data_IF_660942619780
#
_entry.id   IF_660942619780
#
_cell.length_a   1.000
_cell.length_b   1.000
_cell.length_c   1.000
_cell.angle_alpha   90.00
_cell.angle_beta   90.00
_cell.angle_gamma   90.00
#
_symmetry.space_group_name_H-M   'P 1'
#
loop_
_entity.id
_entity.type
_entity.pdbx_description
1 polymer ?
#
# COMPACT_ATOMS: atom_id res chain seq x y z
N UNK A 1 -10.10 1.44 82.24
CA UNK A 1 -11.24 2.71 82.33
C UNK A 1 -11.92 2.32 80.97
N UNK A 2 -12.70 1.46 81.16
CA UNK A 2 -14.46 1.68 81.36
C UNK A 2 -14.66 3.00 80.55
N UNK A 3 -15.74 2.31 79.42
CA UNK A 3 -17.46 2.90 78.97
C UNK A 3 -17.40 4.14 78.47
N UNK A 4 -17.95 4.40 77.44
CA UNK A 4 -19.10 4.57 76.98
C UNK A 4 -19.71 5.58 75.98
N UNK A 5 -20.14 5.76 74.80
CA UNK A 5 -21.50 5.98 74.92
C UNK A 5 -21.98 5.26 73.58
N UNK A 6 -23.08 4.72 73.01
CA UNK A 6 -23.84 4.44 71.72
C UNK A 6 -24.10 5.49 70.93
N UNK A 7 -24.48 5.54 69.39
CA UNK A 7 -25.80 5.93 68.55
C UNK A 7 -25.23 7.09 67.55
N UNK A 8 -25.70 5.99 66.53
CA UNK A 8 -27.23 6.35 65.31
C UNK A 8 -27.06 5.37 64.48
N UNK A 9 -28.53 5.11 64.25
CA UNK A 9 -28.99 4.88 63.13
C UNK A 9 -28.45 4.21 61.86
N UNK A 10 -29.22 3.18 62.11
CA UNK A 10 -29.42 2.26 60.52
C UNK A 10 -29.94 3.48 59.63
N UNK A 11 -29.28 3.24 58.52
CA UNK A 11 -30.29 3.52 56.80
C UNK A 11 -30.27 2.03 56.11
N UNK A 12 -31.18 1.92 55.09
CA UNK A 12 -31.49 0.48 54.62
C UNK A 12 -30.12 0.19 53.07
N UNK A 13 -30.06 -0.74 52.70
CA UNK A 13 -29.38 -0.79 51.70
C UNK A 13 -29.57 0.05 50.21
N UNK A 14 -28.68 0.77 49.98
CA UNK A 14 -28.30 1.41 48.38
C UNK A 14 -28.53 -0.26 47.36
N UNK A 15 -29.22 -0.03 46.44
CA UNK A 15 -29.49 -0.74 46.12
C UNK A 15 -28.72 -0.10 44.62
N UNK A 16 -27.86 -0.81 43.62
CA UNK A 16 -27.48 -1.28 42.52
C UNK A 16 -27.45 0.56 42.10
N UNK A 17 -25.90 0.21 41.83
CA UNK A 17 -25.29 0.83 40.87
C UNK A 17 -24.02 0.44 40.44
N UNK A 18 -24.24 -0.89 39.83
CA UNK A 18 -23.52 -1.61 38.51
C UNK A 18 -23.77 -0.74 37.42
N UNK A 19 -22.91 0.32 36.87
CA UNK A 19 -23.15 1.10 35.74
C UNK A 19 -21.34 0.76 35.51
N UNK A 20 -20.35 -0.42 35.37
CA UNK A 20 -19.67 -0.99 35.13
C UNK A 20 -20.08 -1.60 33.21
N UNK A 21 -19.09 -1.24 31.98
CA UNK A 21 -19.65 -1.66 30.99
C UNK A 21 -21.04 -0.90 29.86
N UNK A 22 -20.11 0.29 29.57
CA UNK A 22 -20.34 0.04 28.31
C UNK A 22 -19.47 1.42 27.72
N UNK A 23 -18.11 0.65 27.01
CA UNK A 23 -17.24 1.24 26.38
C UNK A 23 -16.68 -0.03 25.40
N UNK A 24 -17.79 -0.71 24.61
CA UNK A 24 -17.36 -1.30 23.71
C UNK A 24 -18.37 -1.21 22.66
N UNK A 25 -18.16 -0.98 21.60
CA UNK A 25 -19.62 -0.62 20.60
C UNK A 25 -19.39 0.39 19.78
N UNK A 26 -18.44 1.57 19.05
CA UNK A 26 -18.24 1.84 17.75
C UNK A 26 -17.38 1.12 16.85
N UNK A 27 -17.48 -0.11 16.50
CA UNK A 27 -16.97 -0.55 15.41
C UNK A 27 -16.40 0.36 14.57
N UNK A 28 -14.92 0.37 14.73
CA UNK A 28 -14.26 0.81 13.70
C UNK A 28 -14.76 0.90 12.31
N UNK A 29 -14.72 2.47 12.13
CA UNK A 29 -15.25 2.33 10.86
C UNK A 29 -14.04 2.28 9.80
N UNK A 30 -14.03 0.99 8.94
CA UNK A 30 -13.00 0.37 8.51
C UNK A 30 -12.03 1.59 7.90
N UNK A 31 -11.02 1.78 8.59
CA UNK A 31 -9.77 2.79 7.93
C UNK A 31 -9.96 2.35 6.34
N UNK A 32 -10.63 2.88 5.40
CA UNK A 32 -10.89 2.41 4.01
C UNK A 32 -9.41 3.60 3.61
N UNK A 33 -8.65 3.17 2.67
CA UNK A 33 -7.64 4.17 1.91
C UNK A 33 -8.43 5.31 1.43
N UNK A 34 -7.48 6.24 0.79
CA UNK A 34 -8.21 7.46 -0.09
C UNK A 34 -8.46 6.79 -1.16
N UNK A 35 -9.44 7.07 -1.82
CA UNK A 35 -9.68 6.44 -3.66
C UNK A 35 -8.97 7.03 -4.45
N UNK A 36 -8.48 7.95 -4.38
CA UNK A 36 -7.57 8.28 -5.24
C UNK A 36 -5.76 7.80 -5.01
N UNK A 37 -5.59 7.38 -3.53
CA UNK A 37 -4.37 6.77 -3.68
C UNK A 37 -4.10 5.47 -3.76
N UNK A 38 -5.79 4.66 -3.77
CA UNK A 38 -5.94 3.41 -3.66
C UNK A 38 -5.76 3.19 -5.20
N UNK A 39 -6.43 3.88 -6.09
CA UNK A 39 -6.57 3.81 -7.47
C UNK A 39 -5.39 4.01 -8.29
N UNK A 40 -4.78 5.14 -7.80
CA UNK A 40 -3.67 5.47 -8.08
C UNK A 40 -2.38 4.46 -8.17
N UNK A 41 -1.98 3.89 -6.88
CA UNK A 41 -1.22 3.01 -6.72
C UNK A 41 -1.39 1.40 -6.94
N UNK A 42 -2.71 1.00 -6.19
CA UNK A 42 -2.59 -0.16 -6.66
C UNK A 42 -3.06 -0.97 -7.98
N UNK A 43 -3.43 0.32 -9.05
CA UNK A 43 -4.50 -0.14 -9.89
C UNK A 43 -3.87 0.05 -11.50
N UNK A 44 -3.75 1.78 -11.44
CA UNK A 44 -3.03 2.55 -12.39
C UNK A 44 -1.57 2.36 -12.82
N UNK A 45 -0.87 2.16 -11.66
CA UNK A 45 0.37 2.55 -11.44
C UNK A 45 0.94 0.75 -11.98
N UNK A 46 0.41 -0.45 -11.50
CA UNK A 46 1.01 -1.88 -12.02
C UNK A 46 0.44 -2.15 -13.42
N UNK A 47 -1.00 -1.80 -13.76
CA UNK A 47 -1.13 -1.59 -15.23
C UNK A 47 -0.39 -1.10 -16.35
N UNK A 48 0.02 0.52 -16.44
CA UNK A 48 1.47 1.42 -16.55
C UNK A 48 2.16 0.57 -17.04
N UNK A 49 2.54 0.14 -15.58
CA UNK A 49 3.99 -0.57 -15.69
C UNK A 49 4.12 -2.32 -16.68
N UNK A 50 3.02 -2.83 -16.16
CA UNK A 50 3.19 -4.23 -16.66
C UNK A 50 2.50 -4.31 -17.98
N UNK A 51 0.98 -3.60 -18.33
CA UNK A 51 0.48 -3.55 -19.56
C UNK A 51 1.56 -2.81 -20.86
N UNK A 52 2.32 -1.75 -20.16
CA UNK A 52 3.02 -1.27 -21.25
C UNK A 52 4.23 -1.00 -21.16
N UNK A 53 5.18 -1.68 -20.54
CA UNK A 53 6.67 -1.98 -20.14
C UNK A 53 7.51 -0.46 -20.72
N UNK A 54 7.94 -0.97 -22.08
CA UNK A 54 8.55 -0.09 -22.89
C UNK A 54 8.26 1.82 -22.86
N UNK A 55 6.71 2.05 -23.04
CA UNK A 55 6.53 3.27 -23.15
C UNK A 55 6.50 3.51 -21.35
N UNK A 56 6.23 2.85 -20.53
CA UNK A 56 6.53 2.92 -19.31
C UNK A 56 7.55 4.16 -18.70
N UNK A 57 8.49 3.11 -19.60
CA UNK A 57 9.93 3.61 -18.86
C UNK A 57 10.35 4.51 -20.06
N UNK A 58 10.28 4.76 -21.11
CA UNK A 58 10.50 5.84 -21.93
C UNK A 58 9.99 6.90 -21.67
N UNK A 59 8.60 7.04 -21.30
CA UNK A 59 8.01 8.41 -20.72
C UNK A 59 8.80 8.66 -19.19
N UNK A 60 8.80 7.96 -18.18
CA UNK A 60 9.29 8.47 -17.00
C UNK A 60 11.25 8.66 -16.44
N UNK A 61 11.44 7.81 -17.73
CA UNK A 61 13.26 7.89 -17.28
C UNK A 61 13.57 9.38 -17.58
N UNK A 62 12.94 10.27 -18.47
CA UNK A 62 13.08 11.41 -19.32
C UNK A 62 12.95 12.65 -18.10
N UNK A 63 13.81 13.42 -18.60
CA UNK A 63 13.88 14.80 -17.35
C UNK A 63 12.93 15.17 -17.28
N UNK A 64 11.78 15.10 -17.71
CA UNK A 64 10.39 15.82 -17.73
C UNK A 64 9.38 14.46 -16.40
N UNK A 65 9.93 13.40 -16.55
CA UNK A 65 9.41 11.96 -16.06
C UNK A 65 8.54 12.38 -14.72
N UNK A 66 9.60 13.45 -13.80
CA UNK A 66 8.62 14.10 -12.70
C UNK A 66 7.28 14.64 -12.65
N UNK A 67 7.21 15.55 -14.38
CA UNK A 67 6.01 16.12 -14.49
C UNK A 67 4.86 15.02 -14.84
N UNK A 68 5.35 14.36 -15.51
CA UNK A 68 4.80 13.26 -16.42
C UNK A 68 4.19 12.19 -15.02
N UNK A 69 4.27 12.19 -14.05
CA UNK A 69 3.99 11.49 -12.67
C UNK A 69 3.07 12.10 -12.03
N UNK A 70 3.13 13.56 -11.67
CA UNK A 70 2.38 14.14 -11.44
C UNK A 70 0.79 14.30 -12.56
N UNK A 71 1.08 14.46 -13.40
CA UNK A 71 0.13 14.83 -14.23
C UNK A 71 -0.54 12.83 -14.23
N UNK A 72 -0.15 12.25 -14.24
CA UNK A 72 -0.68 10.91 -13.99
C UNK A 72 -1.11 10.55 -13.02
N UNK A 73 -1.10 10.59 -11.74
CA UNK A 73 -1.63 11.13 -11.00
C UNK A 73 -2.42 12.11 -10.70
N UNK A 74 -2.90 14.03 -11.22
CA UNK A 74 -4.13 14.42 -11.70
C UNK A 74 -5.16 14.09 -12.65
N UNK A 75 -4.50 13.22 -13.56
CA UNK A 75 -5.74 12.46 -14.49
C UNK A 75 -6.16 11.23 -14.17
N UNK A 76 -5.92 10.40 -12.46
CA UNK A 76 -6.77 9.88 -11.91
C UNK A 76 -7.69 10.11 -11.19
N UNK A 77 -7.38 11.55 -10.32
CA UNK A 77 -8.43 12.73 -9.21
C UNK A 77 -9.11 13.29 -10.43
N UNK A 78 -9.40 13.49 -11.58
CA UNK A 78 -10.07 14.02 -12.27
C UNK A 78 -11.17 13.36 -12.64
N UNK A 79 -10.81 11.99 -12.49
CA UNK A 79 -12.29 10.73 -12.79
C UNK A 79 -12.93 10.13 -11.71
N UNK A 80 -12.47 11.26 -10.78
CA UNK A 80 -12.88 10.93 -8.97
C UNK A 80 -13.89 12.49 -8.92
N UNK A 81 -14.83 11.95 -7.65
CA UNK A 81 -15.44 13.03 -7.65
C UNK A 81 -14.32 13.94 -6.42
N UNK A 82 -14.79 15.28 -6.55
CA UNK A 82 -14.02 16.24 -5.70
C UNK A 82 -13.87 16.16 -4.23
N UNK A 83 -14.27 15.32 -3.73
CA UNK A 83 -14.15 15.09 -1.86
C UNK A 83 -13.50 13.83 -2.24
N UNK A 84 -13.06 12.89 -3.25
CA UNK A 84 -11.97 11.74 -3.23
C UNK A 84 -10.53 12.30 -3.59
N UNK A 85 -10.37 13.48 -4.71
CA UNK A 85 -9.30 14.21 -5.14
C UNK A 85 -8.18 14.80 -4.20
N UNK A 86 -6.81 14.34 -4.42
CA UNK A 86 -5.72 14.45 -3.74
C UNK A 86 -4.74 15.21 -4.12
N UNK A 87 -3.97 16.64 -3.89
CA UNK A 87 -3.34 16.99 -4.41
C UNK A 87 -1.79 16.19 -4.54
N UNK A 88 -0.76 16.50 -5.21
CA UNK A 88 0.27 15.71 -5.83
C UNK A 88 1.13 15.91 -4.13
N UNK A 89 1.17 16.47 -3.44
CA UNK A 89 2.21 16.39 -2.86
C UNK A 89 2.72 15.69 -1.90
N UNK A 90 3.98 15.14 -2.31
CA UNK A 90 4.75 14.01 -1.75
C UNK A 90 5.35 13.28 -2.54
N UNK A 91 4.46 13.28 -3.67
CA UNK A 91 4.47 12.38 -4.85
C UNK A 91 5.93 12.55 -5.65
N UNK A 92 7.01 11.81 -5.66
CA UNK A 92 8.29 11.86 -5.97
C UNK A 92 8.68 10.31 -6.85
N UNK A 93 9.60 10.82 -7.80
CA UNK A 93 10.18 9.69 -8.64
C UNK A 93 11.60 10.24 -8.42
N UNK A 94 12.64 9.12 -8.45
CA UNK A 94 13.77 8.58 -8.07
C UNK A 94 13.84 7.69 -8.73
N UNK A 95 14.91 8.04 -9.61
CA UNK A 95 15.45 7.52 -10.75
C UNK A 95 17.45 7.00 -10.37
N UNK A 96 17.64 5.39 -11.24
CA UNK A 96 18.60 5.22 -10.71
C UNK A 96 19.08 4.41 -12.55
N UNK A 97 20.37 4.61 -12.70
CA UNK A 97 20.38 3.48 -14.01
C UNK A 97 21.69 3.05 -13.32
N UNK A 98 21.64 1.57 -13.36
CA UNK A 98 23.54 1.20 -13.55
C UNK A 98 23.27 -0.04 -14.69
N UNK A 99 23.94 0.06 -15.57
CA UNK A 99 24.68 -1.07 -16.82
C UNK A 99 22.98 -0.94 -17.63
N UNK A 100 22.75 -2.31 -17.72
CA UNK A 100 21.58 -2.53 -18.38
C UNK A 100 20.20 -2.54 -17.31
N UNK A 101 20.35 -2.60 -15.89
CA UNK A 101 18.73 -2.06 -15.41
C UNK A 101 18.60 -0.64 -15.13
N UNK A 102 17.75 -0.48 -15.44
CA UNK A 102 16.52 0.58 -14.60
C UNK A 102 15.72 0.64 -13.16
N UNK A 103 16.69 1.48 -12.29
CA UNK A 103 15.26 1.15 -11.49
C UNK A 103 14.53 2.69 -11.34
N UNK A 104 13.39 2.47 -10.61
CA UNK A 104 12.40 3.47 -10.21
C UNK A 104 11.82 3.72 -9.51
N UNK A 105 12.12 4.49 -8.12
CA UNK A 105 11.47 4.45 -7.12
C UNK A 105 10.69 5.55 -7.23
N UNK A 106 9.35 5.36 -6.57
CA UNK A 106 8.08 6.33 -6.48
C UNK A 106 7.87 5.89 -5.03
N UNK A 107 7.80 7.91 -4.88
CA UNK A 107 7.61 8.19 -2.88
C UNK A 107 6.12 8.99 -3.58
N UNK A 108 5.40 7.97 -2.85
CA UNK A 108 3.76 8.34 -2.82
C UNK A 108 3.71 9.17 -1.34
N UNK A 109 1.94 10.28 -1.62
CA UNK A 109 1.71 11.48 -0.67
C UNK A 109 1.61 10.35 0.38
N UNK A 110 1.83 10.67 1.55
CA UNK A 110 2.03 10.51 2.62
C UNK A 110 0.78 8.63 2.50
N UNK A 111 0.72 7.61 3.22
CA UNK A 111 0.19 6.79 3.23
C UNK A 111 -0.77 7.19 5.34
N UNK A 112 -1.92 7.20 4.91
CA UNK A 112 -2.70 7.54 6.28
C UNK A 112 -3.10 6.17 6.99
N UNK A 113 -4.03 5.74 5.51
CA UNK A 113 -5.20 4.47 5.72
C UNK A 113 -4.15 2.61 5.41
N UNK A 114 -5.08 1.79 5.92
CA UNK A 114 -4.04 0.30 5.35
C UNK A 114 -4.18 0.29 4.15
N UNK A 115 -4.01 -0.47 3.57
CA UNK A 115 -3.22 -0.54 2.06
C UNK A 115 -3.43 0.44 1.08
N UNK A 116 -2.95 1.41 1.29
CA UNK A 116 -2.10 3.27 0.70
C UNK A 116 -0.47 2.96 0.76
N UNK A 117 0.05 2.88 -0.11
CA UNK A 117 1.31 2.98 -0.60
C UNK A 117 2.10 3.99 0.17
N UNK A 118 3.26 3.67 0.62
CA UNK A 118 4.22 4.67 0.88
C UNK A 118 4.98 4.58 0.01
N UNK A 119 5.53 3.81 -1.14
CA UNK A 119 6.86 3.68 -1.87
C UNK A 119 6.09 2.61 -2.58
N UNK A 120 6.65 2.96 -4.29
CA UNK A 120 6.95 1.92 -5.18
C UNK A 120 8.22 1.73 -5.68
N UNK A 121 8.55 0.65 -6.67
CA UNK A 121 9.61 0.71 -6.83
C UNK A 121 9.80 -0.17 -8.19
N UNK A 122 10.17 0.17 -9.05
CA UNK A 122 10.21 -0.47 -10.89
C UNK A 122 11.48 -1.02 -11.05
N UNK A 123 11.88 -2.05 -11.60
CA UNK A 123 13.26 -2.50 -11.68
C UNK A 123 12.79 -3.19 -13.24
N UNK A 124 13.89 -2.88 -14.51
CA UNK A 124 13.85 -3.64 -15.34
C UNK A 124 15.11 -3.49 -16.30
N UNK A 125 14.98 -4.83 -16.79
CA UNK A 125 16.07 -5.00 -17.80
C UNK A 125 15.59 -4.16 -19.14
N UNK A 126 17.06 -3.42 -19.84
CA UNK A 126 16.74 -2.73 -20.79
C UNK A 126 16.94 -3.55 -22.17
N UNK A 127 17.43 -4.68 -22.15
CA UNK A 127 17.27 -5.33 -23.42
C UNK A 127 16.23 -6.69 -23.13
N UNK A 128 15.36 -6.56 -21.72
CA UNK A 128 14.30 -7.28 -22.09
C UNK A 128 13.30 -6.72 -20.98
N UNK A 129 12.68 -6.28 -21.45
CA UNK A 129 11.19 -5.28 -21.15
C UNK A 129 10.30 -6.39 -19.83
N UNK A 130 10.23 -7.72 -21.06
CA UNK A 130 9.87 -8.87 -20.02
C UNK A 130 9.86 -9.36 -18.73
N UNK A 131 11.19 -8.97 -18.37
CA UNK A 131 11.56 -9.03 -16.72
C UNK A 131 10.97 -8.32 -16.05
N UNK A 132 10.33 -7.16 -16.61
CA UNK A 132 10.16 -5.77 -15.04
C UNK A 132 9.45 -6.87 -14.37
N UNK A 133 9.48 -5.45 -12.90
CA UNK A 133 8.79 -6.10 -11.98
C UNK A 133 8.24 -4.90 -11.15
N UNK A 134 7.48 -4.78 -10.15
CA UNK A 134 6.99 -3.65 -9.48
C UNK A 134 6.59 -4.24 -8.30
N UNK A 135 7.20 -3.67 -7.30
CA UNK A 135 7.23 -3.31 -5.71
C UNK A 135 6.17 -2.59 -5.36
N UNK A 136 5.65 -2.85 -3.74
CA UNK A 136 5.50 -1.94 -3.50
C UNK A 136 5.46 -2.22 -1.94
N UNK A 137 5.67 -0.86 -1.24
CA UNK A 137 5.76 -0.80 0.47
C UNK A 137 4.27 -0.65 0.32
N UNK A 138 3.23 -1.11 1.25
CA UNK A 138 1.91 -0.76 1.71
C UNK A 138 2.09 0.13 3.40
N UNK A 139 1.62 0.66 4.11
CA UNK A 139 0.77 0.65 5.15
C UNK A 139 0.08 -0.73 5.78
N UNK A 140 0.23 -1.25 6.67
CA UNK A 140 -0.78 -2.03 7.07
C UNK A 140 -1.66 -1.80 8.13
N UNK A 141 -2.38 -3.07 8.73
CA UNK A 141 -3.49 -2.55 9.96
C UNK A 141 -2.83 -2.89 11.25
N UNK A 142 -3.43 -1.55 11.88
CA UNK A 142 -3.04 -1.40 12.82
C UNK A 142 -4.61 -1.95 14.01
N UNK A 143 -4.47 -2.74 15.32
CA UNK A 143 -3.33 -2.47 15.96
C UNK A 143 -2.17 -4.13 15.14
N UNK A 144 -1.50 -3.88 15.52
CA UNK A 144 -0.03 -4.32 14.93
C UNK A 144 1.10 -4.71 16.00
N UNK A 145 1.24 -5.77 16.79
CA UNK A 145 2.78 -6.21 17.41
C UNK A 145 4.06 -5.28 17.00
N UNK A 146 4.07 -4.81 15.78
CA UNK A 146 4.99 -3.44 14.86
C UNK A 146 4.54 -1.90 14.94
N UNK A 147 5.13 -0.92 15.85
CA UNK A 147 5.02 0.65 15.62
C UNK A 147 4.84 1.10 14.24
N UNK A 148 5.03 0.59 13.34
CA UNK A 148 4.79 0.87 11.55
C UNK A 148 4.68 -0.67 10.94
N UNK A 149 3.20 -0.86 11.00
CA UNK A 149 2.59 -2.28 10.22
C UNK A 149 3.25 -1.80 8.60
N UNK A 150 3.76 -2.92 8.21
CA UNK A 150 4.19 -2.95 6.50
C UNK A 150 3.66 -3.59 5.86
N UNK A 151 3.10 -3.74 4.12
CA UNK A 151 2.95 -5.01 3.91
C UNK A 151 3.69 -5.17 2.85
N UNK A 152 4.96 -5.73 2.59
CA UNK A 152 5.71 -5.82 1.25
C UNK A 152 5.08 -6.48 0.25
N UNK A 153 4.93 -5.77 -1.52
CA UNK A 153 3.99 -6.54 -1.87
C UNK A 153 4.57 -6.32 -3.45
N UNK A 154 4.47 -7.20 -4.78
CA UNK A 154 5.12 -7.56 -5.67
C UNK A 154 3.54 -7.86 -6.78
N UNK A 155 3.17 -6.52 -8.26
CA UNK A 155 2.52 -7.01 -8.88
C UNK A 155 3.25 -7.63 -9.82
N UNK A 156 2.06 -8.84 -10.44
CA UNK A 156 2.72 -9.40 -12.24
C UNK A 156 1.74 -9.06 -12.97
N UNK A 157 1.73 -10.15 -14.30
CA UNK A 157 0.31 -9.92 -14.80
C UNK A 157 -0.70 -10.99 -14.32
N UNK A 158 -0.37 -12.28 -13.28
CA UNK A 158 -1.17 -13.26 -12.73
C UNK A 158 -1.97 -12.32 -11.43
N UNK A 159 -1.17 -11.47 -10.72
CA UNK A 159 -1.58 -10.96 -9.39
C UNK A 159 -0.55 -10.61 -8.75
N UNK A 160 -1.09 -10.59 -7.30
CA UNK A 160 -0.32 -9.52 -6.16
C UNK A 160 0.11 -10.64 -5.24
N UNK A 161 1.80 -10.53 -4.95
CA UNK A 161 2.33 -11.49 -4.17
C UNK A 161 2.58 -10.56 -3.05
N UNK A 162 3.14 -11.01 -1.83
CA UNK A 162 3.25 -10.68 -0.75
C UNK A 162 4.27 -11.15 0.06
N UNK A 163 5.38 -10.81 0.53
CA UNK A 163 6.33 -11.52 1.52
C UNK A 163 6.61 -11.23 2.74
N UNK A 164 7.26 -12.32 3.15
CA UNK A 164 7.19 -12.16 4.99
C UNK A 164 8.04 -10.92 5.44
N UNK A 165 8.86 -10.21 4.90
CA UNK A 165 9.28 -9.28 4.80
C UNK A 165 8.41 -8.05 5.60
N UNK A 166 8.48 -7.06 6.68
CA UNK A 166 8.08 -5.86 6.87
C UNK A 166 9.17 -4.97 7.22
N UNK A 167 9.63 -4.19 6.44
CA UNK A 167 10.62 -2.82 6.14
C UNK A 167 10.13 -1.81 7.07
N UNK A 168 10.76 -1.02 7.31
CA UNK A 168 10.25 0.07 8.39
C UNK A 168 9.61 1.15 6.38
N UNK A 169 8.93 2.20 7.00
CA UNK A 169 8.49 3.29 5.42
C UNK A 169 9.58 4.40 5.72
N UNK A 170 10.70 3.66 5.35
CA UNK A 170 11.75 4.49 4.78
C UNK A 170 12.31 3.79 3.66
N UNK A 171 12.60 4.74 2.68
CA UNK A 171 12.95 4.67 1.06
C UNK A 171 14.22 3.43 0.76
N UNK A 172 15.19 3.46 1.64
CA UNK A 172 16.52 2.97 1.41
C UNK A 172 16.37 1.85 2.24
N UNK A 173 15.32 1.15 3.03
CA UNK A 173 14.88 0.07 3.78
C UNK A 173 14.88 -0.90 2.51
N UNK A 174 13.27 -0.34 2.01
CA UNK A 174 12.29 -0.89 0.99
C UNK A 174 13.08 -1.23 0.18
N UNK A 175 14.04 0.10 -0.62
CA UNK A 175 15.29 -0.67 -1.95
C UNK A 175 15.92 -1.74 -1.18
N UNK A 176 16.48 -2.24 -0.09
CA UNK A 176 17.06 -3.21 0.24
C UNK A 176 16.16 -4.38 0.17
N UNK A 177 15.38 -4.44 0.91
CA UNK A 177 14.23 -5.94 0.52
C UNK A 177 13.91 -5.94 -0.49
N UNK A 178 13.80 -5.22 -1.40
CA UNK A 178 13.41 -5.08 -3.21
C UNK A 178 14.52 -6.17 -3.57
N UNK A 179 15.76 -5.64 -3.18
CA UNK A 179 16.87 -6.65 -3.85
C UNK A 179 17.32 -7.73 -2.90
N UNK A 180 17.07 -7.90 -1.74
CA UNK A 180 16.69 -9.36 -1.49
C UNK A 180 15.74 -10.78 -1.85
N UNK A 181 14.31 -9.38 -2.39
CA UNK A 181 13.91 -10.59 -3.07
C UNK A 181 14.06 -10.83 -4.50
N UNK A 182 14.87 -9.83 -4.84
CA UNK A 182 15.35 -10.08 -6.33
C UNK A 182 16.69 -11.05 -6.71
N UNK A 183 17.59 -11.53 -5.34
CA UNK A 183 18.43 -12.52 -4.98
C UNK A 183 17.45 -13.90 -4.14
N UNK A 184 16.34 -13.97 -4.63
CA UNK A 184 15.70 -14.65 -3.84
C UNK A 184 16.09 -15.29 -2.30
N UNK A 185 16.09 -14.03 -1.68
CA UNK A 185 16.36 -14.51 -0.43
C UNK A 185 15.20 -14.50 1.05
N UNK A 186 14.24 -13.88 0.05
CA UNK A 186 12.84 -13.36 1.25
C UNK A 186 11.71 -14.21 0.38
N UNK A 187 10.97 -15.42 1.23
CA UNK A 187 9.87 -16.01 0.85
C UNK A 187 8.61 -15.22 0.47
N UNK A 188 8.00 -15.45 -0.19
CA UNK A 188 6.68 -15.23 -0.36
C UNK A 188 5.54 -15.81 0.81
N UNK A 189 4.92 -15.12 1.10
CA UNK A 189 4.15 -15.44 2.33
C UNK A 189 2.33 -15.49 1.85
N UNK A 190 1.97 -14.42 0.56
CA UNK A 190 0.60 -15.26 0.36
C UNK A 190 0.84 -14.66 -1.19
N UNK A 191 0.01 -14.99 -2.34
CA UNK A 191 -0.61 -14.83 -3.16
C UNK A 191 -1.87 -14.73 -3.75
N UNK A 192 -2.33 -13.63 -4.30
CA UNK A 192 -3.87 -12.91 -4.51
C UNK A 192 -4.04 -13.28 -6.42
N UNK A 193 -4.87 -13.82 -7.01
CA UNK A 193 -5.15 -13.59 -8.03
C UNK A 193 -5.65 -12.74 -8.27
N UNK A 194 -5.42 -11.67 -9.60
CA UNK A 194 -6.55 -10.89 -9.94
C UNK A 194 -6.85 -10.76 -11.10
N UNK A 195 -6.62 -12.07 -11.83
CA UNK A 195 -7.40 -12.33 -13.57
C UNK A 195 -8.85 -11.98 -13.43
N UNK A 196 -9.67 -12.41 -12.15
CA UNK A 196 -10.89 -12.07 -12.05
C UNK A 196 -11.49 -10.88 -12.42
N UNK A 197 -10.54 -9.88 -12.10
CA UNK A 197 -10.23 -8.39 -12.15
C UNK A 197 -10.39 -7.78 -13.84
N UNK A 198 -9.84 -8.65 -14.33
CA UNK A 198 -9.54 -8.14 -16.08
C UNK A 198 -8.01 -7.54 -16.33
N UNK A 199 -7.76 -7.07 -15.23
CA UNK A 199 -6.38 -6.04 -15.36
C UNK A 199 -5.19 -7.11 -16.19
N UNK A 200 -5.33 -8.01 -16.67
CA UNK A 200 -4.57 -8.63 -18.24
C UNK A 200 -5.38 -9.46 -18.71
N UNK A 201 -6.48 -9.41 -18.73
CA UNK A 201 -7.17 -10.91 -19.40
C UNK A 201 -6.55 -10.86 -20.81
N UNK A 202 -6.16 -11.85 -21.24
CA UNK A 202 -5.18 -12.33 -22.09
C UNK A 202 -5.66 -12.18 -23.53
N UNK A 203 -5.66 -10.65 -23.86
CA UNK A 203 -5.69 -10.71 -25.36
C UNK A 203 -5.36 -11.25 -26.63
N UNK A 204 -3.89 -11.89 -25.42
CA UNK A 204 -3.11 -12.97 -26.90
C UNK A 204 -3.59 -14.27 -26.84
N UNK A 205 -4.90 -14.78 -26.68
CA UNK A 205 -5.50 -15.91 -27.51
C UNK A 205 -6.38 -15.40 -28.31
N UNK A 206 -5.75 -14.95 -29.26
CA UNK A 206 -6.00 -14.63 -30.87
C UNK A 206 -5.05 -15.52 -31.54
N UNK A 207 -5.51 -16.57 -31.62
CA UNK A 207 -4.96 -17.67 -33.05
C UNK A 207 -5.31 -19.08 -32.35
N UNK A 208 -6.26 -19.96 -33.23
CA UNK A 208 -5.42 -20.55 -34.28
C UNK A 208 -6.26 -20.33 -35.73
N UNK A 209 -4.51 -20.85 -36.71
CA UNK A 209 -4.46 -20.68 -37.63
C UNK A 209 -5.45 -22.07 -38.31
N UNK A 210 -6.41 -21.71 -38.64
CA UNK A 210 -6.99 -22.93 -39.99
C UNK A 210 -7.71 -21.68 -40.72
#
# INVERSE_FOLDING_TARGET
MFKKLFGKKSKGPDKDDTSNINKEGQANEQEKPRKHHYEFGKFTLPMMVLGHPEPFISNFLLEDGQQKLRNAWNNIGEKLPPSDRMPDDGLELVKRVAKNVICMGIIMPKAISPNELHFSYVICDKEDYTKIRIFGLEKGREPCPYENPTVLAEWNKMGRLTYDAAPKPDFIEFEKYVFSIMADEIQVRTFTDFRPMGWFSDSDEASPEA
#
